data_IF_420462612324
#
_entry.id   IF_420462612324
#
_cell.length_a   1.000
_cell.length_b   1.000
_cell.length_c   1.000
_cell.angle_alpha   90.00
_cell.angle_beta   90.00
_cell.angle_gamma   90.00
#
_symmetry.space_group_name_H-M   'P 1'
#
loop_
_entity.id
_entity.type
_entity.pdbx_description
1 polymer ?
#
# COMPACT_ATOMS: atom_id res chain seq x y z
N UNK A 1 -52.12 -12.95 21.51
CA UNK A 1 -53.18 -11.93 21.14
C UNK A 1 -53.23 -11.48 20.05
N UNK A 2 -53.33 -11.11 18.79
CA UNK A 2 -53.44 -10.26 17.79
C UNK A 2 -52.21 -10.18 17.15
N UNK A 3 -52.27 -10.85 15.79
CA UNK A 3 -52.01 -10.66 14.55
C UNK A 3 -52.34 -9.81 14.09
N UNK A 4 -51.44 -9.35 13.12
CA UNK A 4 -51.34 -8.66 11.79
C UNK A 4 -50.27 -8.81 10.86
N UNK A 5 -50.68 -9.87 10.08
CA UNK A 5 -50.33 -9.44 8.59
C UNK A 5 -49.77 -7.91 8.01
N UNK A 6 -48.95 -8.06 7.30
CA UNK A 6 -48.61 -7.48 5.70
C UNK A 6 -48.71 -7.02 4.70
N UNK A 7 -49.49 -6.50 4.15
CA UNK A 7 -49.31 -7.12 2.30
C UNK A 7 -48.92 -6.55 1.39
N UNK A 8 -48.05 -6.54 0.53
CA UNK A 8 -47.37 -5.98 -0.47
C UNK A 8 -47.82 -5.57 -1.44
N UNK A 9 -47.71 -3.80 -1.77
CA UNK A 9 -48.84 -3.74 -2.90
C UNK A 9 -48.35 -4.14 -4.42
N UNK A 10 -49.14 -4.84 -5.36
CA UNK A 10 -48.53 -5.21 -6.68
C UNK A 10 -49.26 -3.91 -7.55
N UNK A 11 -48.50 -3.44 -8.17
CA UNK A 11 -48.63 -2.23 -9.17
C UNK A 11 -49.45 -2.76 -10.13
N UNK A 12 -50.61 -2.25 -10.78
CA UNK A 12 -51.63 -2.64 -11.96
C UNK A 12 -50.65 -2.28 -13.33
N UNK A 13 -50.48 -2.74 -14.09
CA UNK A 13 -50.45 -3.42 -15.28
C UNK A 13 -51.55 -2.91 -15.98
N UNK A 14 -50.91 -1.43 -16.79
CA UNK A 14 -52.59 -0.87 -17.64
C UNK A 14 -52.50 -1.54 -19.28
N UNK A 15 -53.55 -1.91 -19.56
CA UNK A 15 -54.11 -2.41 -20.62
C UNK A 15 -54.89 -0.86 -21.47
N UNK A 16 -53.76 -0.85 -22.91
CA UNK A 16 -54.37 0.16 -23.65
C UNK A 16 -55.18 -0.57 -24.69
N UNK A 17 -56.14 -0.95 -24.44
CA UNK A 17 -56.97 -1.84 -25.77
C UNK A 17 -57.61 0.03 -26.77
N UNK A 18 -57.52 -0.10 -27.97
CA UNK A 18 -57.98 0.64 -28.75
C UNK A 18 -58.30 -0.03 -29.93
N UNK A 19 -59.77 -0.16 -29.86
CA UNK A 19 -60.44 -1.07 -30.76
C UNK A 19 -60.99 0.63 -32.18
N UNK A 20 -60.96 0.43 -33.43
CA UNK A 20 -61.36 1.21 -34.14
C UNK A 20 -61.95 0.26 -34.99
N UNK A 21 -62.85 0.39 -35.05
CA UNK A 21 -63.54 -0.62 -36.65
C UNK A 21 -63.57 0.71 -37.60
N UNK A 22 -63.28 0.21 -39.22
CA UNK A 22 -63.48 0.56 -40.15
C UNK A 22 -63.69 -0.01 -40.96
N UNK A 23 -64.81 0.68 -42.07
CA UNK A 23 -65.28 -0.87 -42.63
C UNK A 23 -64.64 -0.92 -44.54
N UNK A 24 -65.00 -2.17 -44.71
CA UNK A 24 -64.67 -2.45 -45.97
C UNK A 24 -64.90 -1.65 -47.16
N UNK A 25 -64.79 -1.88 -48.31
CA UNK A 25 -64.78 -1.51 -49.15
C UNK A 25 -63.97 -2.78 -50.26
N UNK A 26 -64.66 -3.31 -50.74
CA UNK A 26 -64.76 -4.58 -51.28
C UNK A 26 -64.55 -3.74 -52.82
N UNK A 27 -63.32 -3.67 -53.66
CA UNK A 27 -63.12 -3.76 -55.80
C UNK A 27 -62.78 -5.09 -55.71
N UNK A 28 -63.74 -6.07 -56.22
CA UNK A 28 -63.52 -6.67 -57.24
C UNK A 28 -62.77 -6.56 -58.30
N UNK A 29 -61.33 -6.80 -58.61
CA UNK A 29 -60.81 -7.17 -59.91
C UNK A 29 -60.31 -9.01 -60.41
N UNK A 30 -61.02 -8.60 -61.45
CA UNK A 30 -61.21 -9.82 -62.15
C UNK A 30 -59.61 -10.42 -62.21
N UNK A 31 -59.83 -11.59 -62.01
CA UNK A 31 -58.79 -12.41 -61.85
C UNK A 31 -58.37 -13.21 -62.98
N UNK A 32 -57.02 -12.14 -63.59
CA UNK A 32 -56.34 -13.12 -64.93
C UNK A 32 -54.98 -13.38 -64.26
N UNK A 33 -54.63 -14.44 -64.17
CA UNK A 33 -53.90 -15.65 -64.57
C UNK A 33 -53.10 -15.67 -63.77
N UNK A 34 -53.13 -16.33 -62.49
CA UNK A 34 -52.31 -17.02 -61.64
C UNK A 34 -51.43 -17.92 -62.73
N UNK A 35 -52.19 -18.18 -63.62
CA UNK A 35 -51.70 -19.89 -64.22
C UNK A 35 -50.33 -19.09 -65.27
N UNK A 36 -50.33 -17.88 -65.63
CA UNK A 36 -49.28 -16.96 -66.35
C UNK A 36 -47.59 -16.90 -64.88
N UNK A 37 -47.81 -16.83 -63.98
CA UNK A 37 -47.15 -16.70 -63.30
C UNK A 37 -45.78 -17.64 -62.71
N UNK A 38 -45.69 -18.64 -63.43
CA UNK A 38 -44.70 -19.81 -63.40
C UNK A 38 -43.66 -19.82 -64.67
N UNK A 39 -44.91 -19.38 -65.58
CA UNK A 39 -44.71 -19.11 -67.08
C UNK A 39 -43.40 -17.53 -67.13
N UNK A 40 -43.66 -16.96 -66.47
CA UNK A 40 -43.02 -15.57 -66.13
C UNK A 40 -41.81 -15.77 -65.41
N UNK A 41 -41.63 -16.66 -64.57
CA UNK A 41 -40.91 -16.75 -63.93
C UNK A 41 -39.82 -17.69 -64.45
N UNK A 42 -40.16 -18.84 -64.88
CA UNK A 42 -39.33 -20.25 -65.83
C UNK A 42 -38.37 -18.39 -66.95
N UNK A 43 -39.60 -18.07 -67.77
CA UNK A 43 -38.76 -17.39 -68.82
C UNK A 43 -37.93 -16.43 -67.85
N UNK A 44 -38.09 -15.20 -66.44
CA UNK A 44 -37.03 -14.41 -66.21
C UNK A 44 -35.38 -15.57 -65.98
N UNK A 45 -35.50 -16.90 -64.67
CA UNK A 45 -34.94 -17.81 -64.92
C UNK A 45 -33.92 -17.87 -66.01
N UNK A 46 -35.11 -18.53 -67.27
CA UNK A 46 -33.86 -18.05 -68.45
C UNK A 46 -33.47 -17.59 -69.21
N UNK A 47 -34.00 -15.96 -69.18
CA UNK A 47 -33.21 -15.01 -69.46
C UNK A 47 -31.98 -14.75 -68.78
N UNK A 48 -32.19 -15.03 -67.54
CA UNK A 48 -31.10 -14.50 -66.28
C UNK A 48 -30.23 -15.55 -66.82
N UNK A 49 -30.57 -16.66 -67.06
CA UNK A 49 -28.84 -18.08 -67.39
C UNK A 49 -28.80 -17.43 -68.93
N UNK A 50 -29.71 -17.19 -69.76
CA UNK A 50 -28.80 -17.20 -70.91
C UNK A 50 -27.80 -15.41 -70.71
N UNK A 51 -28.52 -14.96 -70.20
CA UNK A 51 -27.54 -13.25 -69.96
C UNK A 51 -26.29 -13.40 -69.19
N UNK A 52 -26.34 -14.37 -68.33
CA UNK A 52 -25.28 -14.47 -67.72
C UNK A 52 -23.99 -15.29 -68.81
N UNK A 53 -24.22 -16.61 -69.44
CA UNK A 53 -24.02 -17.54 -70.38
C UNK A 53 -23.38 -16.04 -71.35
N UNK A 54 -23.97 -15.97 -71.93
CA UNK A 54 -23.97 -15.67 -73.45
C UNK A 54 -23.81 -13.66 -73.26
N UNK A 55 -22.96 -13.49 -73.05
CA UNK A 55 -22.61 -11.79 -73.20
C UNK A 55 -22.78 -11.25 -74.91
N UNK A 56 -24.25 -10.63 -75.39
CA UNK A 56 -24.10 -10.75 -76.72
C UNK A 56 -22.78 -9.55 -77.14
N UNK A 57 -22.21 -9.54 -78.28
CA UNK A 57 -21.86 -8.79 -79.21
C UNK A 57 -21.66 -7.55 -79.36
N UNK A 58 -22.76 -6.94 -78.51
CA UNK A 58 -23.47 -5.59 -78.61
C UNK A 58 -23.05 -5.41 -77.18
N UNK A 59 -23.13 -5.87 -76.38
CA UNK A 59 -22.22 -5.54 -74.70
C UNK A 59 -21.48 -5.13 -74.94
N UNK A 60 -20.20 -6.17 -75.44
CA UNK A 60 -18.92 -5.24 -75.31
C UNK A 60 -18.16 -4.13 -76.28
N UNK A 61 -19.63 -4.14 -77.21
CA UNK A 61 -18.98 -2.42 -77.95
C UNK A 61 -19.46 -1.45 -76.90
N UNK A 62 -20.78 -1.60 -76.42
CA UNK A 62 -20.76 -0.56 -75.45
C UNK A 62 -19.78 -0.39 -74.53
N UNK A 63 -19.64 -1.71 -73.59
CA UNK A 63 -18.47 -1.35 -72.86
C UNK A 63 -17.35 -0.54 -73.05
N UNK A 64 -16.73 -0.98 -74.32
CA UNK A 64 -16.04 -0.29 -74.85
C UNK A 64 -15.42 0.97 -74.97
N UNK A 65 -17.08 1.31 -75.67
CA UNK A 65 -17.21 2.80 -75.71
C UNK A 65 -17.45 3.52 -74.44
N UNK A 66 -17.66 2.80 -73.25
CA UNK A 66 -18.39 3.93 -71.96
C UNK A 66 -17.35 3.81 -71.11
N UNK A 67 -16.76 2.70 -71.32
CA UNK A 67 -15.34 2.19 -70.41
C UNK A 67 -16.01 1.59 -69.36
N UNK A 68 -17.30 1.43 -69.00
CA UNK A 68 -17.83 0.44 -67.63
C UNK A 68 -17.65 -0.80 -67.94
N UNK A 69 -17.04 -1.51 -67.12
CA UNK A 69 -16.55 -3.28 -66.97
C UNK A 69 -17.82 -3.62 -65.92
N UNK A 70 -18.20 -4.88 -66.36
CA UNK A 70 -19.41 -5.96 -65.81
C UNK A 70 -18.29 -6.30 -64.48
N UNK A 71 -18.57 -5.48 -63.56
CA UNK A 71 -17.88 -5.60 -61.98
C UNK A 71 -17.33 -4.64 -61.38
N UNK A 72 -17.39 -3.54 -62.32
CA UNK A 72 -16.64 -1.97 -61.84
C UNK A 72 -16.82 -1.62 -60.53
N UNK A 73 -16.02 -1.89 -59.96
CA UNK A 73 -15.56 -1.43 -58.84
C UNK A 73 -14.26 -1.13 -59.36
N UNK A 74 -14.01 0.11 -59.00
CA UNK A 74 -12.61 1.03 -59.79
C UNK A 74 -11.30 0.27 -59.22
N UNK A 75 -10.54 0.42 -59.90
CA UNK A 75 -9.13 0.02 -60.02
C UNK A 75 -8.29 0.26 -58.95
N UNK A 76 -8.85 1.45 -58.62
CA UNK A 76 -8.35 2.41 -57.18
C UNK A 76 -8.36 1.62 -55.97
N UNK A 77 -9.48 1.11 -55.37
CA UNK A 77 -9.54 0.80 -54.21
C UNK A 77 -8.78 -0.43 -53.49
N UNK A 78 -8.32 -1.26 -54.70
CA UNK A 78 -7.44 -2.92 -54.60
C UNK A 78 -5.76 -2.06 -54.65
N UNK A 79 -5.65 -1.16 -55.33
CA UNK A 79 -4.37 -0.93 -55.80
C UNK A 79 -4.11 0.25 -54.23
N UNK A 80 -4.83 0.87 -53.99
CA UNK A 80 -4.70 1.89 -52.63
C UNK A 80 -4.13 1.33 -51.56
N UNK A 81 -5.46 0.08 -51.28
CA UNK A 81 -5.62 -0.63 -49.94
C UNK A 81 -4.06 -1.58 -50.14
N UNK A 82 -3.45 -2.63 -51.41
CA UNK A 82 -2.38 -2.71 -51.39
C UNK A 82 -1.09 -1.80 -51.18
N UNK A 83 -0.90 -0.86 -51.43
CA UNK A 83 -0.41 0.08 -51.25
C UNK A 83 -0.33 0.79 -50.04
N UNK A 84 -1.68 0.95 -49.45
CA UNK A 84 -1.04 1.06 -47.58
C UNK A 84 -1.33 0.06 -47.53
N UNK A 85 -1.11 -1.21 -47.17
CA UNK A 85 -0.69 -2.60 -47.11
C UNK A 85 0.67 -2.82 -46.53
N UNK A 86 1.42 -2.41 -48.71
CA UNK A 86 2.71 -2.28 -48.51
C UNK A 86 3.45 -1.12 -48.01
N UNK A 87 2.51 0.32 -47.46
CA UNK A 87 3.36 0.57 -46.56
C UNK A 87 3.24 0.81 -45.26
N UNK A 88 2.31 0.26 -44.72
CA UNK A 88 1.99 -0.08 -43.51
C UNK A 88 2.90 -2.10 -42.76
N UNK A 89 3.45 -2.59 -44.11
CA UNK A 89 3.98 -3.92 -44.00
C UNK A 89 5.46 -3.52 -43.74
N UNK A 90 5.86 -1.96 -43.61
CA UNK A 90 7.31 -2.40 -42.51
C UNK A 90 7.03 -2.93 -41.48
N UNK A 91 6.29 -4.02 -41.53
CA UNK A 91 6.45 -5.04 -40.24
C UNK A 91 7.87 -5.52 -40.34
N UNK A 92 8.59 -5.18 -39.16
CA UNK A 92 10.00 -5.54 -38.69
C UNK A 92 10.38 -6.79 -39.05
N UNK A 93 11.08 -6.92 -39.67
CA UNK A 93 11.46 -8.25 -40.22
C UNK A 93 11.65 -9.22 -38.93
N UNK A 94 10.49 -10.30 -38.79
CA UNK A 94 10.92 -11.07 -37.78
C UNK A 94 11.73 -11.95 -38.04
N UNK A 95 12.84 -11.75 -37.23
CA UNK A 95 14.51 -12.70 -37.48
C UNK A 95 13.81 -14.18 -37.00
N UNK A 96 14.04 -15.17 -38.15
CA UNK A 96 13.92 -16.90 -37.67
C UNK A 96 14.73 -17.01 -36.34
N UNK A 97 13.87 -16.49 -35.29
CA UNK A 97 14.52 -16.49 -34.00
C UNK A 97 13.52 -15.49 -32.79
N UNK A 98 13.26 -14.71 -33.26
CA UNK A 98 12.47 -13.60 -32.76
C UNK A 98 11.18 -14.09 -31.56
N UNK A 99 11.05 -13.87 -30.57
CA UNK A 99 9.96 -14.12 -29.62
C UNK A 99 9.32 -12.53 -29.60
N UNK A 100 7.75 -12.49 -29.82
CA UNK A 100 6.91 -11.33 -29.96
C UNK A 100 6.24 -11.81 -28.43
N UNK A 101 6.18 -11.02 -27.88
CA UNK A 101 4.92 -11.36 -26.62
C UNK A 101 4.59 -10.03 -26.07
N UNK A 102 3.05 -9.94 -25.54
CA UNK A 102 2.27 -8.72 -25.26
C UNK A 102 3.36 -8.68 -23.93
N UNK A 103 3.29 -7.23 -23.46
CA UNK A 103 3.94 -6.68 -22.53
C UNK A 103 3.39 -5.63 -21.76
N UNK A 104 3.79 -5.18 -20.19
CA UNK A 104 3.25 -3.91 -19.33
C UNK A 104 4.41 -3.42 -18.89
N UNK A 105 4.44 -2.47 -19.13
CA UNK A 105 5.66 -1.38 -18.33
C UNK A 105 5.33 -1.12 -17.33
N UNK A 106 5.78 -1.39 -15.96
CA UNK A 106 6.03 -1.56 -14.88
C UNK A 106 6.93 -0.75 -14.08
N UNK A 107 6.97 -0.24 -13.27
CA UNK A 107 8.42 0.43 -12.39
C UNK A 107 9.14 -0.84 -11.64
N UNK A 108 10.47 -0.78 -10.97
CA UNK A 108 11.32 -1.71 -10.77
C UNK A 108 10.51 -1.75 -9.37
N UNK A 109 10.24 -3.01 -9.18
CA UNK A 109 9.46 -3.81 -7.75
C UNK A 109 7.71 -3.71 -8.02
N UNK A 110 7.19 -3.59 -9.15
CA UNK A 110 6.07 -3.29 -9.02
C UNK A 110 5.55 -1.80 -8.78
N UNK A 111 4.07 -1.81 -8.83
CA UNK A 111 3.18 -0.89 -7.80
C UNK A 111 3.11 -1.01 -7.08
N UNK A 112 3.07 0.15 -6.16
CA UNK A 112 2.79 -0.18 -4.58
C UNK A 112 1.97 0.15 -3.93
N UNK A 113 0.67 0.10 -3.89
CA UNK A 113 -0.51 0.48 -2.95
C UNK A 113 -0.03 0.83 -1.82
N UNK A 114 0.31 2.08 -1.32
CA UNK A 114 0.59 2.76 -0.32
C UNK A 114 -0.61 2.45 0.81
N UNK A 115 -1.06 1.55 1.36
CA UNK A 115 -2.40 1.56 2.77
C UNK A 115 -2.44 2.32 3.85
N UNK A 116 -2.86 2.71 4.39
CA UNK A 116 -3.62 3.34 5.75
C UNK A 116 -2.76 2.40 6.60
N UNK A 117 -2.24 2.91 7.98
CA UNK A 117 -1.46 2.00 8.65
C UNK A 117 -2.90 1.42 10.11
N UNK A 118 -2.02 0.31 9.88
CA UNK A 118 -2.98 -0.52 10.98
C UNK A 118 -3.59 -0.16 12.20
N UNK A 119 -5.53 -0.42 12.34
CA UNK A 119 -6.08 0.68 13.05
C UNK A 119 -6.34 1.84 12.99
N UNK A 120 -5.94 2.08 11.61
CA UNK A 120 -6.40 4.04 11.23
C UNK A 120 -8.01 3.14 10.26
N UNK A 121 -8.21 2.89 9.66
CA UNK A 121 -9.08 2.23 9.15
C UNK A 121 -10.52 2.73 8.84
N UNK A 122 -10.69 3.46 9.96
CA UNK A 122 -11.91 4.17 10.70
C UNK A 122 -11.99 5.95 10.47
N UNK A 123 -10.58 6.24 10.22
CA UNK A 123 -10.32 7.44 9.95
C UNK A 123 -10.44 8.46 8.53
N UNK A 124 -10.64 9.57 8.57
CA UNK A 124 -10.95 9.72 7.34
C UNK A 124 -9.56 10.70 6.55
N UNK A 125 -9.46 11.21 5.46
CA UNK A 125 -8.37 11.99 5.35
C UNK A 125 -8.66 13.34 4.86
N UNK A 126 -7.90 13.72 6.35
CA UNK A 126 -7.78 15.53 6.31
C UNK A 126 -7.29 16.20 5.46
N UNK A 127 -5.59 15.62 4.61
CA UNK A 127 -4.84 16.37 4.53
C UNK A 127 -4.50 15.05 3.16
N UNK A 128 -4.43 15.71 2.32
CA UNK A 128 -3.09 15.00 0.97
C UNK A 128 -2.29 16.27 1.22
N UNK A 129 -1.12 15.85 0.91
CA UNK A 129 0.56 16.20 0.72
C UNK A 129 1.00 16.41 -0.49
N UNK A 130 1.01 14.96 -1.37
CA UNK A 130 1.27 15.35 -2.26
C UNK A 130 0.66 14.86 -3.28
N UNK A 131 1.10 15.23 -4.94
CA UNK A 131 0.04 15.21 -6.48
C UNK A 131 0.90 14.03 -7.14
N UNK A 132 0.05 13.72 -8.02
CA UNK A 132 0.46 12.80 -9.22
C UNK A 132 1.61 13.36 -9.70
N UNK A 133 2.35 12.64 -9.86
CA UNK A 133 3.99 12.51 -10.90
C UNK A 133 4.89 13.37 -10.07
N UNK A 134 4.74 13.75 -8.24
CA UNK A 134 5.60 13.97 -7.24
C UNK A 134 6.45 12.59 -7.25
N UNK A 135 7.42 13.30 -6.69
CA UNK A 135 8.93 12.53 -6.71
C UNK A 135 9.43 12.42 -5.03
N UNK A 136 8.67 11.39 -4.27
CA UNK A 136 8.88 11.27 -2.52
C UNK A 136 9.76 10.50 -2.25
N UNK A 137 10.53 10.71 -1.11
CA UNK A 137 11.40 9.28 -0.62
C UNK A 137 10.84 8.73 0.59
N UNK A 138 11.13 8.08 1.32
CA UNK A 138 10.83 6.95 2.29
C UNK A 138 10.64 7.89 3.64
N UNK A 139 9.73 7.60 3.78
CA UNK A 139 9.12 8.24 5.05
C UNK A 139 8.26 9.60 4.73
N UNK A 140 8.29 10.41 3.94
CA UNK A 140 7.66 11.24 3.69
C UNK A 140 6.18 11.48 3.78
N UNK A 141 6.06 11.87 4.54
CA UNK A 141 4.32 12.29 4.58
C UNK A 141 3.56 12.63 3.35
N UNK A 142 2.86 11.84 2.92
CA UNK A 142 1.88 11.55 1.55
C UNK A 142 0.03 11.92 2.41
N UNK A 143 -0.15 11.61 3.61
CA UNK A 143 -1.11 12.08 3.62
C UNK A 143 -1.81 12.22 5.70
N UNK A 144 -2.69 12.94 5.96
CA UNK A 144 -2.90 13.18 7.04
C UNK A 144 -4.50 12.93 7.19
N UNK A 145 -4.44 11.92 8.50
CA UNK A 145 -5.76 11.72 8.76
C UNK A 145 -6.18 12.29 9.73
N UNK A 146 -7.96 12.60 9.96
CA UNK A 146 -8.21 13.49 10.81
C UNK A 146 -8.71 12.56 12.63
N UNK A 147 -8.31 12.09 12.97
CA UNK A 147 -7.66 11.18 13.60
C UNK A 147 -6.24 12.15 14.83
N UNK A 148 -5.38 12.72 13.68
CA UNK A 148 -4.37 13.24 14.21
C UNK A 148 -4.12 14.35 15.31
N UNK A 149 -5.67 15.27 15.75
CA UNK A 149 -5.66 16.16 16.46
C UNK A 149 -6.08 15.09 17.98
N UNK A 150 -6.50 14.47 17.82
CA UNK A 150 -7.18 13.51 19.15
C UNK A 150 -5.33 12.62 19.66
N UNK A 151 -5.15 12.29 19.04
CA UNK A 151 -3.60 11.20 19.20
C UNK A 151 -2.58 12.10 19.52
N UNK A 152 -2.59 13.47 19.00
CA UNK A 152 -1.63 14.44 19.74
C UNK A 152 -2.15 14.52 21.12
N UNK A 153 -3.20 15.18 21.21
CA UNK A 153 -4.02 15.34 22.67
C UNK A 153 -3.41 14.44 23.45
N UNK A 154 -3.87 13.06 23.36
CA UNK A 154 -3.14 12.09 23.77
C UNK A 154 -1.79 11.65 24.35
N UNK A 155 -1.14 12.28 23.14
CA UNK A 155 0.35 12.19 23.32
C UNK A 155 0.88 13.31 24.28
N UNK A 156 0.35 14.32 24.21
CA UNK A 156 0.37 15.80 25.17
C UNK A 156 0.12 15.35 26.93
N UNK A 157 -0.80 14.46 26.78
CA UNK A 157 -1.64 14.09 28.17
C UNK A 157 -0.71 12.75 28.76
N UNK A 158 -0.28 11.76 27.50
CA UNK A 158 0.83 11.02 28.30
C UNK A 158 2.08 11.75 28.75
N UNK A 159 2.65 12.27 28.26
CA UNK A 159 3.53 13.40 28.38
C UNK A 159 3.38 14.24 29.35
N UNK A 160 2.83 14.81 29.98
CA UNK A 160 2.18 15.67 30.99
C UNK A 160 2.50 14.43 32.36
N UNK A 161 1.22 13.41 32.39
CA UNK A 161 1.62 12.30 33.27
C UNK A 161 3.01 11.92 33.50
N UNK A 162 3.97 11.96 32.43
CA UNK A 162 5.15 11.36 32.77
C UNK A 162 6.39 12.31 33.64
N UNK A 163 5.91 13.71 33.06
CA UNK A 163 6.44 14.62 34.06
C UNK A 163 6.00 14.83 35.53
N UNK A 164 4.65 14.33 35.65
CA UNK A 164 4.02 14.26 37.14
C UNK A 164 4.57 13.06 38.04
N UNK A 165 4.95 11.64 36.88
CA UNK A 165 6.11 11.20 37.53
C UNK A 165 7.26 11.23 38.06
N UNK A 166 7.90 11.40 36.74
CA UNK A 166 9.51 11.89 37.29
C UNK A 166 9.56 12.76 38.59
N UNK A 167 8.67 13.96 38.53
CA UNK A 167 8.60 14.79 40.23
C UNK A 167 8.31 14.17 41.06
N UNK A 168 7.75 12.90 40.79
CA UNK A 168 6.82 12.06 42.18
C UNK A 168 8.18 11.72 42.65
N UNK A 169 9.06 10.67 41.88
CA UNK A 169 10.29 10.16 42.13
C UNK A 169 11.18 11.07 42.68
N UNK A 170 11.28 12.34 41.84
CA UNK A 170 12.46 13.03 42.83
C UNK A 170 11.97 14.15 44.07
N UNK A 171 10.08 14.02 44.21
CA UNK A 171 9.99 14.14 45.99
C UNK A 171 10.14 12.77 46.52
N UNK A 172 9.53 11.78 46.21
CA UNK A 172 10.12 10.94 47.39
C UNK A 172 11.29 10.75 47.68
N UNK A 173 12.49 10.54 46.61
CA UNK A 173 14.18 11.00 46.98
C UNK A 173 14.27 11.72 47.90
N UNK A 174 13.62 13.07 47.69
CA UNK A 174 14.48 13.60 48.81
C UNK A 174 13.45 14.13 49.87
N UNK A 175 12.81 13.65 50.35
CA UNK A 175 11.88 13.51 51.01
C UNK A 175 12.69 12.14 52.23
N UNK A 176 13.33 11.39 51.50
CA UNK A 176 14.01 10.52 52.47
C UNK A 176 15.34 10.88 52.50
N UNK A 177 15.82 11.36 51.71
CA UNK A 177 16.79 12.40 52.25
C UNK A 177 17.35 13.50 53.32
N UNK A 178 15.83 13.99 53.42
CA UNK A 178 15.59 14.96 54.59
C UNK A 178 15.47 14.12 56.29
N UNK A 179 14.42 13.11 55.75
CA UNK A 179 14.23 11.95 56.97
C UNK A 179 16.14 11.19 57.56
N UNK A 180 17.07 11.43 56.32
CA UNK A 180 17.81 11.01 56.77
C UNK A 180 18.94 11.85 57.79
N UNK A 181 18.74 12.82 57.07
CA UNK A 181 19.53 14.09 57.54
C UNK A 181 18.73 14.51 58.69
N UNK A 182 17.42 14.28 59.20
CA UNK A 182 17.42 14.75 60.64
C UNK A 182 17.48 13.47 61.63
N UNK A 183 16.79 12.17 61.13
CA UNK A 183 17.53 11.11 61.76
C UNK A 183 19.25 11.28 62.52
N UNK A 184 20.46 11.50 61.27
CA UNK A 184 21.35 12.18 61.47
C UNK A 184 21.96 12.84 62.86
N UNK A 185 20.72 14.10 62.62
CA UNK A 185 21.01 14.94 63.22
C UNK A 185 20.77 14.76 65.41
N UNK A 186 19.66 14.21 65.15
CA UNK A 186 18.69 13.21 65.94
C UNK A 186 20.06 12.29 66.61
N UNK A 187 20.60 11.28 66.05
CA UNK A 187 21.67 10.58 66.10
C UNK A 187 23.21 11.38 67.36
N UNK A 188 23.73 12.03 66.35
CA UNK A 188 24.74 13.57 66.58
C UNK A 188 24.03 14.09 68.10
N UNK A 189 23.26 14.14 68.10
CA UNK A 189 22.70 14.85 69.45
C UNK A 189 22.50 13.92 71.13
N UNK A 190 22.16 12.67 70.73
CA UNK A 190 21.85 11.35 71.70
C UNK A 190 24.02 11.37 71.59
N UNK A 191 24.35 11.44 70.86
CA UNK A 191 25.72 10.86 70.98
C UNK A 191 26.53 12.04 72.09
N UNK A 192 26.27 13.15 71.64
CA UNK A 192 26.34 14.45 72.58
C UNK A 192 26.71 14.14 73.93
N UNK A 193 25.11 13.87 74.07
CA UNK A 193 24.46 13.67 75.44
C UNK A 193 25.19 12.31 76.26
N UNK A 194 25.50 11.26 75.38
CA UNK A 194 25.65 10.30 75.96
C UNK A 194 26.84 10.54 76.62
N UNK A 195 28.15 11.35 75.64
CA UNK A 195 29.52 12.05 76.11
C UNK A 195 29.55 12.35 77.49
N UNK A 196 28.68 13.51 77.76
CA UNK A 196 28.16 13.98 78.41
C UNK A 196 27.74 13.20 80.00
N UNK A 197 26.99 12.72 79.73
CA UNK A 197 26.23 11.56 81.05
C UNK A 197 27.60 10.84 81.46
N UNK A 198 28.59 10.08 80.49
CA UNK A 198 29.32 9.15 80.38
C UNK A 198 30.44 10.08 81.32
N UNK A 199 30.60 11.10 81.25
CA UNK A 199 31.85 11.56 81.58
C UNK A 199 31.37 12.37 82.96
N UNK A 200 30.27 12.83 83.75
CA UNK A 200 30.02 12.85 85.19
C UNK A 200 29.78 11.41 85.60
N UNK A 201 29.63 10.47 85.14
CA UNK A 201 29.66 9.15 85.94
C UNK A 201 31.18 9.10 85.96
N UNK A 202 32.20 9.03 85.19
CA UNK A 202 33.47 8.80 85.09
C UNK A 202 34.47 9.75 86.24
N UNK A 203 33.79 10.94 86.42
CA UNK A 203 34.20 11.78 87.35
C UNK A 203 33.30 11.65 88.96
N UNK A 204 32.25 10.98 89.03
CA UNK A 204 31.71 10.82 89.71
C UNK A 204 31.93 9.24 90.46
N UNK A 205 32.30 8.28 90.03
CA UNK A 205 32.96 7.16 90.23
C UNK A 205 34.39 6.84 91.33
N UNK A 206 35.27 7.72 91.08
CA UNK A 206 36.29 7.63 91.93
C UNK A 206 36.10 8.14 92.80
N UNK A 207 35.05 9.57 92.91
CA UNK A 207 34.72 10.01 94.23
C UNK A 207 33.76 9.33 95.08
N UNK A 208 33.09 8.80 94.84
CA UNK A 208 32.51 7.38 95.46
C UNK A 208 33.20 6.27 96.26
N UNK A 209 34.04 6.35 95.57
CA UNK A 209 34.92 5.05 95.91
C UNK A 209 36.03 5.73 96.95
N UNK A 210 35.77 7.03 96.79
CA UNK A 210 37.12 7.71 97.71
C UNK A 210 35.77 7.96 98.94
N UNK A 211 34.97 8.23 99.03
CA UNK A 211 33.80 8.40 100.53
C UNK A 211 32.85 9.94 99.92
N UNK A 212 33.21 10.41 98.69
CA UNK A 212 33.34 12.32 99.11
C UNK A 212 31.71 11.93 98.08
N UNK A 213 31.51 11.29 97.35
CA UNK A 213 30.08 11.34 96.75
C UNK A 213 29.36 9.99 97.56
N UNK A 214 28.01 10.36 97.25
CA UNK A 214 26.97 9.55 97.54
C UNK A 214 26.59 7.93 96.85
N UNK A 215 26.17 7.46 97.29
CA UNK A 215 26.00 6.06 96.68
C UNK A 215 25.12 6.15 95.60
N UNK A 216 23.67 7.03 96.10
CA UNK A 216 22.65 7.31 95.15
C UNK A 216 23.15 8.76 94.17
N UNK A 217 24.33 9.33 94.59
CA UNK A 217 24.22 10.40 93.23
C UNK A 217 25.03 9.44 91.84
N UNK A 218 25.88 8.58 92.79
CA UNK A 218 26.80 7.60 91.88
C UNK A 218 25.89 6.59 90.89
N UNK A 219 24.49 6.46 91.55
CA UNK A 219 23.08 5.46 91.16
C UNK A 219 22.67 6.03 90.05
N UNK A 220 22.62 7.60 89.99
CA UNK A 220 21.55 8.64 89.33
C UNK A 220 22.50 8.94 88.23
N UNK A 221 23.74 8.58 88.32
CA UNK A 221 25.01 9.29 87.16
C UNK A 221 24.75 7.96 86.23
N UNK A 222 25.04 6.70 86.69
CA UNK A 222 24.73 5.50 86.37
C UNK A 222 23.78 5.32 85.72
N UNK A 223 22.59 5.34 85.95
CA UNK A 223 21.15 5.37 84.98
C UNK A 223 21.03 6.34 84.28
N UNK A 224 21.07 7.51 84.49
CA UNK A 224 21.85 8.48 82.85
C UNK A 224 22.48 8.29 82.16
N UNK A 225 23.87 7.90 82.58
CA UNK A 225 24.77 6.56 81.07
C UNK A 225 23.96 6.16 80.52
N UNK A 226 23.19 5.16 80.88
CA UNK A 226 22.90 3.70 80.38
C UNK A 226 21.31 4.23 79.58
N UNK A 227 20.39 5.33 80.32
CA UNK A 227 19.75 6.30 79.39
C UNK A 227 19.89 6.42 78.04
N UNK A 228 21.16 7.35 78.91
CA UNK A 228 21.37 8.12 77.06
C UNK A 228 22.21 7.32 76.05
N UNK A 229 22.52 5.91 76.61
CA UNK A 229 23.38 4.76 75.46
C UNK A 229 22.09 4.61 74.49
N UNK A 230 20.92 3.86 75.53
CA UNK A 230 19.58 3.40 74.76
C UNK A 230 19.16 4.13 73.96
N UNK A 231 19.41 5.41 73.79
CA UNK A 231 19.01 6.74 73.18
C UNK A 231 19.89 6.67 71.97
N UNK A 232 21.26 6.30 71.77
CA UNK A 232 22.02 6.13 70.95
C UNK A 232 21.27 5.15 70.13
N UNK A 233 21.34 4.30 70.71
CA UNK A 233 20.46 2.87 69.75
C UNK A 233 19.56 3.04 69.29
N UNK A 234 18.57 3.64 70.01
CA UNK A 234 17.33 3.96 69.26
C UNK A 234 17.49 4.66 68.19
N UNK A 235 18.23 6.14 68.09
CA UNK A 235 18.83 6.98 67.06
C UNK A 235 19.13 6.07 66.17
N UNK A 236 20.31 5.58 66.35
CA UNK A 236 21.12 4.37 65.20
C UNK A 236 19.75 3.25 65.03
N UNK A 237 19.17 2.68 65.40
CA UNK A 237 18.04 2.25 64.83
C UNK A 237 17.05 3.08 63.53
N UNK A 238 16.65 4.33 64.53
CA UNK A 238 16.03 4.80 63.12
C UNK A 238 16.78 5.43 61.93
N UNK A 239 17.93 6.27 62.12
CA UNK A 239 19.06 6.07 60.96
C UNK A 239 18.90 5.11 59.76
N UNK A 240 19.79 3.82 60.44
CA UNK A 240 19.73 3.04 59.61
C UNK A 240 18.13 2.43 58.44
N UNK A 241 16.92 3.07 59.01
CA UNK A 241 15.68 2.67 57.97
C UNK A 241 16.28 3.67 57.05
N UNK A 242 16.60 4.40 57.06
CA UNK A 242 16.75 5.82 55.82
C UNK A 242 18.02 5.84 55.04
N UNK A 243 19.12 4.18 55.14
CA UNK A 243 20.25 4.70 54.69
C UNK A 243 19.95 3.90 53.46
N UNK A 244 20.52 4.02 52.74
CA UNK A 244 20.46 3.05 51.06
C UNK A 244 20.18 1.70 50.71
N UNK A 245 20.63 1.44 51.93
CA UNK A 245 20.41 -0.17 51.87
C UNK A 245 19.27 -0.74 52.38
N UNK A 246 18.71 0.14 53.61
CA UNK A 246 17.26 -0.51 53.96
C UNK A 246 16.28 -1.15 52.89
N UNK A 247 15.57 -2.34 53.12
CA UNK A 247 14.62 -2.64 52.51
C UNK A 247 13.45 -1.56 52.44
N UNK A 248 12.94 -0.45 52.98
CA UNK A 248 11.80 0.08 53.01
C UNK A 248 12.34 1.43 52.02
N UNK A 249 13.19 1.92 52.10
CA UNK A 249 13.66 2.95 51.23
C UNK A 249 14.07 2.65 49.82
N UNK A 250 14.37 1.18 49.36
CA UNK A 250 14.45 0.47 48.56
C UNK A 250 13.48 0.01 47.81
N UNK A 251 11.99 -0.22 48.31
CA UNK A 251 10.66 -0.54 48.35
C UNK A 251 9.58 0.67 47.49
N UNK A 252 10.11 1.85 48.52
CA UNK A 252 9.35 3.08 48.18
C UNK A 252 10.30 3.71 47.06
N UNK A 253 11.15 3.82 46.24
CA UNK A 253 12.07 4.20 45.46
C UNK A 253 11.62 2.99 44.37
N UNK A 254 11.70 2.00 44.61
CA UNK A 254 10.96 1.07 43.33
C UNK A 254 9.66 1.39 42.85
N UNK A 255 9.09 1.28 43.69
CA UNK A 255 7.62 1.65 43.30
C UNK A 255 7.72 2.90 41.98
N UNK A 256 8.32 4.01 42.80
CA UNK A 256 8.07 5.30 42.63
C UNK A 256 8.47 5.42 40.96
N UNK A 257 10.24 4.48 40.93
CA UNK A 257 10.47 4.27 39.42
C UNK A 257 9.68 3.65 38.23
N UNK A 258 9.27 1.84 39.08
CA UNK A 258 8.15 1.30 38.27
C UNK A 258 6.86 1.62 37.72
N UNK A 259 6.71 2.80 38.40
CA UNK A 259 5.50 3.92 38.12
C UNK A 259 5.55 5.00 37.14
N UNK A 260 6.97 5.48 36.97
CA UNK A 260 7.72 5.93 36.09
C UNK A 260 8.02 5.11 34.96
N UNK A 261 8.89 4.32 34.65
CA UNK A 261 8.66 3.51 33.54
C UNK A 261 7.34 3.19 33.03
N UNK A 262 6.40 2.96 33.76
CA UNK A 262 5.01 2.69 33.25
C UNK A 262 4.36 3.81 32.36
N UNK A 263 4.68 5.24 33.19
CA UNK A 263 4.62 6.01 32.31
C UNK A 263 5.17 6.75 31.22
N UNK A 264 6.41 6.13 30.75
CA UNK A 264 7.35 6.10 30.01
C UNK A 264 6.80 4.94 28.76
N UNK A 265 6.44 4.08 28.84
CA UNK A 265 5.80 2.82 28.07
C UNK A 265 4.47 3.43 27.38
N UNK A 266 3.31 4.20 28.32
CA UNK A 266 2.39 5.04 27.82
C UNK A 266 2.71 5.94 26.82
N UNK A 267 3.86 7.22 27.30
CA UNK A 267 4.17 7.76 26.27
C UNK A 267 4.74 7.56 24.79
N UNK A 268 5.89 6.42 24.66
CA UNK A 268 5.99 5.44 23.58
C UNK A 268 4.81 4.63 22.93
N UNK A 269 3.47 4.31 24.09
CA UNK A 269 2.36 4.30 22.69
C UNK A 269 1.69 5.14 22.38
N UNK A 270 1.78 6.64 22.94
CA UNK A 270 1.04 7.24 22.35
C UNK A 270 1.98 8.07 21.04
N UNK A 271 2.91 7.72 20.99
CA UNK A 271 4.06 8.46 19.81
C UNK A 271 3.83 7.41 18.86
N UNK A 272 3.70 6.21 19.12
CA UNK A 272 3.33 5.18 17.98
C UNK A 272 2.07 5.54 17.65
N UNK A 273 0.65 5.52 18.69
CA UNK A 273 -0.39 5.69 17.95
C UNK A 273 -0.40 7.54 16.85
N UNK A 274 -0.01 8.11 17.62
CA UNK A 274 0.35 9.04 16.80
C UNK A 274 0.83 9.35 14.99
N UNK A 275 1.68 8.06 15.08
CA UNK A 275 2.30 7.73 14.12
C UNK A 275 1.26 7.07 13.14
N UNK A 276 0.46 6.88 13.39
CA UNK A 276 -0.63 5.82 12.93
C UNK A 276 -1.35 6.78 12.21
N UNK A 277 -1.37 8.21 12.29
CA UNK A 277 -2.59 9.51 11.83
C UNK A 277 -1.41 10.23 10.41
N UNK A 278 -0.66 9.36 10.49
CA UNK A 278 0.25 9.96 8.98
C UNK A 278 0.58 8.72 8.31
N UNK A 279 -0.29 8.97 7.06
CA UNK A 279 0.37 8.27 6.25
C UNK A 279 1.90 8.45 5.20
N UNK A 280 2.65 7.49 5.80
CA UNK A 280 4.52 7.53 5.00
C UNK A 280 4.79 6.96 3.72
N UNK A 281 5.57 7.59 2.51
CA UNK A 281 6.05 6.84 1.58
C UNK A 281 6.79 5.72 2.42
N UNK A 282 6.61 4.71 2.08
CA UNK A 282 7.28 3.07 2.15
C UNK A 282 8.83 3.11 2.16
N UNK A 283 8.85 3.42 0.62
CA UNK A 283 10.20 3.71 -0.15
C UNK A 283 9.85 4.94 -0.93
N UNK A 284 11.09 5.16 -1.60
CA UNK A 284 11.55 5.98 -2.58
C UNK A 284 10.64 5.89 -3.88
N UNK A 285 10.54 6.92 -4.67
CA UNK A 285 9.68 6.85 -5.64
C UNK A 285 8.43 8.00 -6.12
N UNK A 286 8.03 7.78 -6.95
CA UNK A 286 7.11 8.64 -7.63
C UNK A 286 5.49 8.25 -7.67
N UNK A 287 4.53 8.97 -7.20
CA UNK A 287 2.89 8.85 -7.08
C UNK A 287 2.87 8.71 -8.13
N UNK A 288 1.83 7.42 -8.75
CA UNK A 288 1.28 7.46 -9.75
C UNK A 288 0.15 7.32 -10.30
N UNK A 289 -1.03 7.44 -8.80
CA UNK A 289 -2.29 7.53 -8.69
C UNK A 289 -2.36 7.48 -7.15
N UNK A 290 -3.44 8.80 -7.36
CA UNK A 290 -4.24 8.94 -5.99
C UNK A 290 -5.95 8.28 -5.91
N UNK A 291 -6.04 7.54 -4.94
CA UNK A 291 -6.76 6.23 -5.47
C UNK A 291 -8.22 7.07 -4.04
N UNK A 292 -7.88 8.32 -3.63
CA UNK A 292 -8.88 8.89 -2.45
C UNK A 292 -8.76 10.28 -2.40
N UNK A 293 -9.55 10.78 -1.91
CA UNK A 293 -9.53 12.18 -1.84
C UNK A 293 -10.06 12.85 -0.37
N UNK A 294 -9.84 13.70 -0.21
CA UNK A 294 -9.75 14.79 0.85
C UNK A 294 -11.42 14.20 1.75
N UNK A 295 -11.40 13.91 2.97
CA UNK A 295 -13.51 13.86 3.72
C UNK A 295 -13.26 12.60 3.62
N UNK A 296 -12.56 11.14 2.77
CA UNK A 296 -13.27 10.43 1.97
C UNK A 296 -12.09 9.41 3.39
N UNK A 297 -12.81 8.02 3.14
CA UNK A 297 -12.48 6.98 3.81
C UNK A 297 -11.11 6.29 2.75
N UNK A 298 -10.07 5.79 3.45
CA UNK A 298 -9.33 5.77 2.32
C UNK A 298 -9.92 4.22 1.70
N UNK A 299 -9.91 4.54 -0.11
CA UNK A 299 -9.68 2.86 0.08
C UNK A 299 -8.98 1.91 0.00
N UNK A 300 -9.97 0.40 -0.45
CA UNK A 300 -9.22 -1.08 0.18
C UNK A 300 -8.13 -0.90 -0.83
N UNK A 301 -8.06 -0.66 -1.58
CA UNK A 301 -6.69 -0.67 -3.25
C UNK A 301 -5.24 -0.13 -2.36
N UNK A 302 -5.80 1.08 -1.28
CA UNK A 302 -5.00 2.15 -0.96
C UNK A 302 -4.97 3.38 -1.36
N UNK A 303 -4.37 4.49 -0.66
CA UNK A 303 -4.76 5.75 -0.62
C UNK A 303 -3.73 6.34 -1.68
N UNK A 304 -2.95 5.76 -1.87
CA UNK A 304 -1.64 6.33 -3.17
C UNK A 304 -1.29 5.21 -3.62
N UNK A 305 -0.88 5.14 -5.14
CA UNK A 305 0.19 4.42 -5.72
C UNK A 305 1.38 4.95 -6.00
N UNK A 306 2.47 3.99 -5.44
CA UNK A 306 3.89 4.28 -5.57
C UNK A 306 4.59 3.68 -6.24
N UNK A 307 5.69 3.76 -7.08
CA UNK A 307 6.34 3.33 -7.80
C UNK A 307 7.85 3.75 -8.10
N UNK A 308 9.06 2.92 -8.07
CA UNK A 308 10.39 3.64 -8.26
C UNK A 308 10.42 3.47 -9.55
N UNK A 309 10.15 4.96 -10.41
CA UNK A 309 10.55 4.83 -11.74
C UNK A 309 11.59 5.38 -11.96
N UNK A 310 12.87 5.17 -11.38
CA UNK A 310 14.51 5.22 -11.78
C UNK A 310 14.54 4.21 -12.36
N UNK A 311 14.19 3.02 -12.49
CA UNK A 311 14.04 2.05 -12.80
C UNK A 311 13.22 1.67 -13.74
N UNK A 312 12.74 1.69 -15.11
CA UNK A 312 11.87 1.39 -15.69
C UNK A 312 11.86 -0.75 -15.73
N UNK A 313 10.97 -1.09 -16.28
CA UNK A 313 10.92 -2.84 -16.42
C UNK A 313 9.64 -3.12 -17.68
N UNK A 314 9.83 -4.23 -18.19
CA UNK A 314 8.33 -4.44 -18.93
C UNK A 314 8.23 -5.89 -18.44
N UNK A 315 6.75 -6.27 -17.67
CA UNK A 315 6.63 -8.04 -17.77
C UNK A 315 5.86 -8.02 -19.17
N UNK A 316 6.34 -9.19 -19.95
CA UNK A 316 6.23 -9.74 -20.98
C UNK A 316 5.73 -11.19 -20.85
N UNK A 317 4.23 -11.25 -21.42
CA UNK A 317 4.08 -12.71 -21.09
C UNK A 317 3.83 -13.45 -22.41
N UNK A 318 4.83 -14.50 -22.18
CA UNK A 318 5.56 -15.16 -23.19
C UNK A 318 4.98 -16.78 -23.14
N UNK A 319 4.11 -16.66 -24.40
CA UNK A 319 3.74 -18.28 -24.47
C UNK A 319 4.46 -19.59 -23.73
N UNK A 320 4.25 -20.48 -22.88
CA UNK A 320 4.63 -21.75 -22.17
C UNK A 320 5.48 -22.18 -23.67
N UNK A 321 5.08 -22.73 -24.88
CA UNK A 321 5.30 -23.23 -25.48
C UNK A 321 7.19 -22.84 -25.91
N UNK A 322 7.10 -20.89 -26.29
CA UNK A 322 8.73 -20.63 -26.50
C UNK A 322 9.47 -20.27 -25.43
N UNK A 323 9.06 -20.06 -24.25
CA UNK A 323 9.65 -19.84 -22.96
C UNK A 323 11.08 -20.50 -22.86
N UNK A 324 11.57 -22.05 -23.16
CA UNK A 324 12.33 -22.49 -23.36
C UNK A 324 13.34 -22.49 -24.45
N UNK A 325 13.34 -20.87 -25.32
CA UNK A 325 14.11 -20.56 -26.25
C UNK A 325 14.80 -19.08 -25.15
N UNK A 326 13.89 -18.32 -24.80
CA UNK A 326 14.59 -17.17 -23.83
C UNK A 326 15.66 -17.41 -22.80
N UNK A 327 16.37 -16.83 -22.72
CA UNK A 327 17.32 -16.83 -21.87
C UNK A 327 17.76 -15.58 -21.08
N UNK A 328 17.72 -15.45 -20.02
CA UNK A 328 18.53 -13.98 -19.08
C UNK A 328 19.80 -13.42 -19.84
N UNK A 329 19.54 -12.15 -20.19
CA UNK A 329 20.83 -11.44 -21.01
C UNK A 329 20.39 -10.58 -22.25
N UNK A 330 19.00 -11.90 -23.20
CA UNK A 330 18.67 -11.78 -24.16
C UNK A 330 18.40 -10.02 -24.42
N UNK A 331 18.19 -9.45 -25.48
CA UNK A 331 18.57 -8.02 -26.16
C UNK A 331 16.89 -8.50 -26.43
N UNK A 332 16.13 -7.43 -25.72
CA UNK A 332 14.94 -6.84 -25.98
C UNK A 332 14.62 -5.86 -26.37
N UNK A 333 13.42 -5.33 -27.78
CA UNK A 333 13.17 -4.22 -28.14
C UNK A 333 11.96 -4.34 -27.66
N UNK A 334 11.22 -3.07 -27.22
CA UNK A 334 9.68 -2.40 -26.63
C UNK A 334 9.01 -2.01 -27.34
N UNK A 335 8.39 -2.20 -28.21
CA UNK A 335 7.33 -1.11 -29.19
C UNK A 335 6.09 -0.90 -28.65
N UNK A 336 4.99 0.32 -28.62
CA UNK A 336 4.33 0.77 -28.44
C UNK A 336 3.28 2.14 -29.42
N UNK A 337 2.30 1.83 -29.41
CA UNK A 337 1.39 3.16 -30.23
C UNK A 337 2.17 4.28 -29.66
N UNK A 338 2.01 4.86 -27.99
CA UNK A 338 2.11 5.77 -27.76
C UNK A 338 3.54 6.14 -27.04
N UNK A 339 4.41 5.42 -28.33
CA UNK A 339 5.92 6.19 -28.21
C UNK A 339 6.68 6.50 -29.42
N UNK A 340 7.36 7.37 -29.15
CA UNK A 340 8.17 8.21 -29.72
C UNK A 340 9.39 7.25 -30.38
N UNK A 341 9.26 6.15 -30.99
CA UNK A 341 10.14 4.87 -30.98
C UNK A 341 10.43 3.94 -30.10
N UNK A 342 11.20 2.84 -30.53
CA UNK A 342 11.12 1.69 -29.92
C UNK A 342 12.59 1.86 -28.37
N UNK A 343 12.00 0.98 -27.46
CA UNK A 343 12.78 1.08 -26.21
C UNK A 343 13.34 -0.30 -26.20
N UNK A 344 14.70 0.02 -25.54
CA UNK A 344 15.60 -1.12 -25.52
C UNK A 344 16.05 -2.07 -24.30
N UNK A 345 15.89 -3.05 -24.17
CA UNK A 345 16.38 -3.34 -22.58
C UNK A 345 16.89 -5.13 -22.85
N UNK A 346 17.00 -5.62 -21.73
CA UNK A 346 17.40 -7.33 -21.46
C UNK A 346 16.94 -7.81 -20.54
N UNK A 347 16.05 -9.01 -20.87
CA UNK A 347 15.93 -9.95 -19.80
C UNK A 347 16.65 -9.87 -18.67
N UNK A 348 15.96 -9.48 -17.67
CA UNK A 348 16.53 -9.84 -16.14
C UNK A 348 16.18 -10.96 -15.20
N UNK A 349 15.02 -11.88 -15.67
CA UNK A 349 14.26 -12.43 -15.10
C UNK A 349 13.41 -13.57 -15.75
N UNK A 350 13.14 -14.72 -15.57
CA UNK A 350 12.36 -15.57 -15.93
C UNK A 350 10.99 -16.24 -15.28
N UNK A 351 9.83 -15.98 -14.98
CA UNK A 351 9.15 -15.92 -13.89
C UNK A 351 8.75 -17.90 -13.87
N UNK A 352 8.72 -17.85 -12.80
CA UNK A 352 8.71 -19.47 -12.10
C UNK A 352 7.41 -20.19 -12.43
N UNK A 353 6.68 -19.42 -12.60
CA UNK A 353 4.98 -20.14 -12.56
C UNK A 353 4.52 -19.95 -13.94
N UNK A 354 3.43 -20.65 -14.27
CA UNK A 354 2.82 -20.68 -15.74
C UNK A 354 1.17 -20.21 -15.35
N UNK A 355 1.27 -19.06 -15.57
CA UNK A 355 -0.17 -18.35 -15.33
C UNK A 355 -1.18 -18.41 -16.57
N UNK A 356 -2.19 -17.67 -16.69
CA UNK A 356 -3.00 -17.57 -17.70
C UNK A 356 -2.60 -15.76 -18.49
N UNK A 357 -2.94 -15.70 -19.63
CA UNK A 357 -2.27 -14.93 -19.79
C UNK A 357 -3.19 -13.08 -19.41
N UNK A 358 -2.97 -12.31 -19.04
CA UNK A 358 -3.87 -11.64 -18.57
C UNK A 358 -3.62 -10.26 -19.44
N UNK A 359 -2.90 -9.91 -19.98
CA UNK A 359 -2.86 -8.69 -21.33
C UNK A 359 -3.55 -8.76 -22.72
N UNK A 360 -5.21 -8.35 -22.10
CA UNK A 360 -5.63 -8.88 -23.67
C UNK A 360 -5.30 -8.46 -24.88
N UNK A 361 -5.04 -9.22 -25.85
CA UNK A 361 -5.38 -8.26 -27.48
C UNK A 361 -6.79 -7.62 -27.42
N UNK A 362 -6.76 -6.53 -28.33
CA UNK A 362 -7.88 -5.89 -28.95
C UNK A 362 -8.06 -7.13 -30.19
N UNK A 363 -7.29 -8.25 -30.52
CA UNK A 363 -8.20 -8.80 -31.48
C UNK A 363 -8.85 -10.15 -30.52
N UNK A 364 -10.41 -9.85 -30.53
CA UNK A 364 -11.45 -10.74 -30.74
C UNK A 364 -11.01 -12.35 -31.06
N UNK A 365 -10.61 -13.06 -31.37
CA UNK A 365 -9.92 -13.85 -31.96
C UNK A 365 -9.05 -14.64 -31.25
N UNK A 366 -8.11 -13.90 -30.62
CA UNK A 366 -6.74 -14.02 -29.44
C UNK A 366 -7.89 -15.12 -28.58
N UNK A 367 -6.70 -15.85 -28.67
CA UNK A 367 -6.98 -17.22 -27.55
C UNK A 367 -7.20 -16.95 -26.31
N UNK A 368 -8.04 -16.20 -25.45
CA UNK A 368 -7.92 -16.20 -24.04
C UNK A 368 -7.65 -17.31 -23.11
N UNK A 369 -7.30 -18.09 -23.30
CA UNK A 369 -6.90 -18.92 -22.57
C UNK A 369 -5.12 -19.67 -22.69
N UNK A 370 -4.55 -18.64 -23.06
CA UNK A 370 -3.14 -19.25 -23.16
C UNK A 370 -2.78 -19.11 -21.78
N UNK A 371 -1.53 -19.62 -21.93
CA UNK A 371 -0.63 -20.17 -20.68
C UNK A 371 0.81 -19.35 -21.22
N UNK A 372 1.02 -18.78 -20.38
CA UNK A 372 2.27 -17.94 -20.41
C UNK A 372 3.10 -17.52 -19.28
N UNK A 373 4.37 -17.54 -19.38
CA UNK A 373 5.01 -17.63 -18.23
C UNK A 373 5.42 -16.08 -18.43
N UNK A 374 5.87 -14.93 -17.51
CA UNK A 374 5.88 -13.43 -17.00
C UNK A 374 7.33 -13.28 -17.41
N UNK A 375 8.10 -12.88 -17.85
CA UNK A 375 9.53 -12.50 -18.34
C UNK A 375 9.90 -11.02 -18.35
N UNK A 376 10.12 -10.83 -16.94
CA UNK A 376 10.92 -9.71 -16.29
C UNK A 376 12.10 -8.90 -17.48
N UNK A 377 11.66 -7.73 -18.36
CA UNK A 377 12.94 -7.20 -18.67
C UNK A 377 13.13 -5.86 -18.38
N UNK A 378 14.71 -6.01 -18.12
CA UNK A 378 15.47 -4.37 -17.77
C UNK A 378 15.42 -3.36 -18.36
N UNK A 379 14.68 -2.24 -18.91
CA UNK A 379 15.15 -1.37 -19.93
C UNK A 379 16.54 -0.71 -19.30
N UNK A 380 16.97 0.22 -20.43
CA UNK A 380 18.16 0.82 -20.49
C UNK A 380 17.69 2.14 -19.61
N UNK A 381 18.97 3.18 -19.48
CA UNK A 381 18.28 3.96 -18.88
C UNK A 381 17.74 4.96 -19.47
N UNK A 382 17.96 5.29 -21.22
CA UNK A 382 17.60 6.28 -21.63
C UNK A 382 16.05 5.66 -22.19
N UNK A 383 15.56 4.49 -22.16
CA UNK A 383 14.36 3.91 -22.13
C UNK A 383 13.56 4.02 -20.83
N UNK A 384 14.21 3.53 -20.05
CA UNK A 384 13.55 4.07 -18.42
C UNK A 384 13.27 5.57 -18.72
N UNK A 385 13.87 6.72 -18.89
CA UNK A 385 13.90 7.63 -18.99
C UNK A 385 12.53 8.21 -19.58
N UNK A 386 12.30 7.32 -21.28
CA UNK A 386 10.96 7.89 -21.78
C UNK A 386 10.05 7.14 -20.91
N UNK A 387 10.17 6.14 -20.41
CA UNK A 387 8.60 5.05 -19.89
C UNK A 387 8.02 5.57 -18.70
N UNK A 388 9.09 6.54 -17.47
CA UNK A 388 8.74 6.45 -16.07
C UNK A 388 7.73 7.26 -16.13
N UNK A 389 6.89 7.84 -17.06
CA UNK A 389 5.55 8.21 -16.99
C UNK A 389 4.50 7.44 -17.37
N UNK A 390 5.16 6.44 -18.10
CA UNK A 390 4.14 5.37 -18.79
C UNK A 390 3.75 3.83 -18.03
N UNK A 391 3.69 4.60 -16.87
CA UNK A 391 3.39 2.76 -16.15
C UNK A 391 2.05 1.92 -16.65
N UNK A 392 1.70 0.76 -16.84
CA UNK A 392 1.18 0.33 -17.09
C UNK A 392 0.84 0.54 -18.70
N UNK A 393 1.70 0.87 -19.17
CA UNK A 393 1.37 1.23 -20.73
C UNK A 393 1.40 -0.21 -21.67
N UNK A 394 0.47 -0.80 -22.36
CA UNK A 394 0.39 -2.02 -23.28
C UNK A 394 1.64 -1.75 -23.98
N UNK A 395 2.61 -2.98 -24.65
CA UNK A 395 3.50 -3.17 -25.20
C UNK A 395 3.61 -4.31 -26.07
N UNK A 396 4.34 -4.06 -27.53
CA UNK A 396 4.44 -5.32 -27.94
C UNK A 396 6.19 -5.63 -27.64
N UNK A 397 6.55 -6.72 -27.01
CA UNK A 397 7.95 -6.47 -26.80
C UNK A 397 8.77 -8.09 -27.67
N UNK A 398 9.57 -7.51 -28.79
CA UNK A 398 10.40 -8.74 -29.01
C UNK A 398 11.62 -8.81 -28.49
N UNK A 399 11.75 -10.18 -28.47
CA UNK A 399 12.95 -10.78 -27.75
C UNK A 399 13.93 -11.15 -28.35
N UNK A 400 14.78 -11.27 -29.09
CA UNK A 400 16.20 -11.77 -29.91
C UNK A 400 16.48 -12.91 -28.85
N UNK A 401 15.92 -13.99 -29.42
CA UNK A 401 16.20 -15.74 -28.72
C UNK A 401 17.12 -16.49 -29.81
N UNK A 402 17.71 -15.52 -31.32
CA UNK A 402 18.47 -16.00 -31.95
C UNK A 402 20.09 -16.13 -31.36
N UNK A 403 20.34 -16.94 -30.70
CA UNK A 403 21.93 -17.26 -29.88
C UNK A 403 22.53 -17.53 -31.27
N UNK A 404 23.14 -16.79 -32.34
CA UNK A 404 24.49 -17.32 -33.19
C UNK A 404 25.17 -17.66 -32.24
N UNK A 405 25.18 -19.79 -32.83
CA UNK A 405 25.74 -20.33 -32.38
C UNK A 405 27.26 -20.08 -32.59
N UNK A 406 28.28 -19.52 -31.81
CA UNK A 406 29.39 -19.18 -31.91
C UNK A 406 29.84 -20.57 -32.13
N UNK A 407 29.68 -20.93 -33.27
CA UNK A 407 30.46 -22.09 -34.10
C UNK A 407 32.04 -23.00 -32.85
N UNK A 408 31.51 -23.52 -32.85
CA UNK A 408 33.02 -24.49 -32.45
C UNK A 408 33.63 -25.00 -33.26
N UNK A 409 34.40 -23.71 -33.77
CA UNK A 409 35.79 -24.73 -34.66
C UNK A 409 36.69 -24.75 -33.96
N UNK A 410 37.04 -26.24 -34.41
CA UNK A 410 38.18 -26.90 -34.06
C UNK A 410 38.96 -27.14 -32.78
#
# INVERSE_FOLDING_TARGET
MSDKTDATPEMPLKDNGIGASGAILATQTSGLGWKIFPLLLVTFFMGGVTGLYFQPPGMKAFFGLTGLEPGGGTETPIAVAMAQVQAQEQVAVVSEGDIVALGRVLPDGDVLAVATPYGASDARIQEIRVSEGETVKRGDVLAVLDNQSQLENALNTAKATLRVKEAALLQSQETIRASREEAQANLERALATTEQAQSELDRLTPLAERGVATQAALDTATARADEAKRDVERNRATLSRYEAGSGAVQADIAVAEANLEASRVDVSRAESDMERALVRAPIDGMILALNSQVGEKPANEGLVELGDTSQMMVEAEVYQTMIGRVAIGDPVTVSAEALDGDLTGVVSAIGLEIGRQSITSDDPAANTDARVVDVIVKLDAASSEKAKRLTNLETIVRIDAGRLETGQGE
#
